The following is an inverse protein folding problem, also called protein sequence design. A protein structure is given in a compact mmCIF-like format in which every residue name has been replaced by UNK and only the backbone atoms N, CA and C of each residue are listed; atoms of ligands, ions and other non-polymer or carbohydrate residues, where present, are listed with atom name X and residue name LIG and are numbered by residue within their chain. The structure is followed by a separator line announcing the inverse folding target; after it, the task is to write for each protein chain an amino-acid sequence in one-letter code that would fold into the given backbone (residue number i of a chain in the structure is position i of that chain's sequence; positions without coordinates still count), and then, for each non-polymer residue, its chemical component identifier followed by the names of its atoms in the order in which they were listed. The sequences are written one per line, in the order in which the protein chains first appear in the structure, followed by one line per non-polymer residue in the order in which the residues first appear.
data_IF_248157729359
#
_entry.id   IF_248157729359
#
_cell.length_a   1.000
_cell.length_b   1.000
_cell.length_c   1.000
_cell.angle_alpha   90.00
_cell.angle_beta   90.00
_cell.angle_gamma   90.00
#
_symmetry.space_group_name_H-M   'P 1'
#
loop_
_entity.id
_entity.type
_entity.pdbx_description
1 polymer ?
#
# COMPACT_ATOMS: atom_id res chain seq x y z
N UNK A 1 20.12 -39.63 -10.35
CA UNK A 1 19.69 -39.31 -9.19
C UNK A 1 18.97 -37.93 -9.19
N UNK A 2 18.14 -37.71 -8.85
CA UNK A 2 16.84 -36.43 -9.29
C UNK A 2 16.88 -36.03 -7.97
N UNK A 3 17.43 -34.36 -8.04
CA UNK A 3 17.46 -33.51 -6.42
C UNK A 3 15.63 -33.40 -5.95
N UNK A 4 15.47 -33.77 -5.09
CA UNK A 4 13.86 -33.44 -4.54
C UNK A 4 13.92 -32.35 -4.21
N UNK A 5 13.75 -31.05 -4.60
CA UNK A 5 13.00 -29.71 -4.30
C UNK A 5 12.75 -29.62 -2.77
N UNK A 6 13.08 -28.50 -1.89
CA UNK A 6 13.10 -28.50 -0.51
C UNK A 6 12.20 -28.24 -0.17
N UNK A 7 10.93 -29.20 0.65
CA UNK A 7 10.02 -28.96 1.43
C UNK A 7 9.74 -27.86 2.12
N UNK A 8 9.24 -26.35 2.10
CA UNK A 8 9.51 -25.55 2.73
C UNK A 8 8.70 -25.98 4.18
N UNK A 9 9.30 -25.45 5.25
CA UNK A 9 8.70 -25.92 6.74
C UNK A 9 7.60 -25.01 6.77
N UNK A 10 6.44 -25.66 6.79
CA UNK A 10 4.73 -24.58 7.26
C UNK A 10 5.06 -24.42 8.51
N UNK A 11 5.88 -23.44 9.46
CA UNK A 11 5.58 -23.05 10.09
C UNK A 11 3.88 -22.46 10.98
N UNK A 12 3.52 -23.23 11.98
CA UNK A 12 2.37 -23.10 11.80
C UNK A 12 2.02 -21.70 13.10
N UNK A 13 1.63 -20.54 12.44
CA UNK A 13 1.44 -19.27 12.87
C UNK A 13 -0.04 -19.38 13.84
N UNK A 14 0.30 -19.43 15.25
CA UNK A 14 -0.88 -19.56 15.96
C UNK A 14 -1.77 -18.04 15.88
N UNK A 15 -2.47 -17.76 14.78
CA UNK A 15 -3.13 -16.18 14.98
C UNK A 15 -4.48 -16.11 15.67
N UNK A 16 -4.63 -15.75 16.79
CA UNK A 16 -5.71 -15.74 17.82
C UNK A 16 -7.14 -14.51 17.16
N UNK A 17 -7.07 -15.29 16.07
CA UNK A 17 -9.14 -14.84 15.94
C UNK A 17 -9.34 -15.78 14.90
N UNK A 18 -11.05 -15.94 15.17
CA UNK A 18 -11.65 -16.62 14.74
C UNK A 18 -11.58 -17.11 13.02
N UNK A 19 -10.99 -16.67 12.31
CA UNK A 19 -10.39 -16.89 10.32
C UNK A 19 -8.99 -16.38 10.55
N UNK A 20 -8.05 -17.03 11.51
CA UNK A 20 -6.87 -17.09 11.67
C UNK A 20 -6.08 -17.39 10.18
N UNK A 21 -6.78 -18.40 9.32
CA UNK A 21 -6.03 -18.99 7.68
C UNK A 21 -6.74 -17.73 6.72
N UNK A 22 -7.69 -16.84 7.08
CA UNK A 22 -7.67 -15.40 6.29
C UNK A 22 -7.15 -14.69 6.75
N UNK A 23 -6.26 -14.25 7.62
CA UNK A 23 -5.07 -13.31 8.06
C UNK A 23 -3.82 -14.04 7.29
N UNK A 24 -3.75 -15.22 7.36
CA UNK A 24 -2.58 -16.26 6.81
C UNK A 24 -2.64 -15.49 5.30
N UNK A 25 -3.90 -15.94 4.29
CA UNK A 25 -4.09 -15.97 3.55
C UNK A 25 -3.62 -13.96 2.81
N UNK A 26 -4.25 -13.32 3.27
CA UNK A 26 -4.27 -11.75 3.38
C UNK A 26 -2.66 -11.58 3.51
N UNK A 27 -1.57 -11.97 4.73
CA UNK A 27 -0.10 -11.36 4.49
C UNK A 27 0.43 -11.85 3.37
N UNK A 28 0.17 -13.14 3.17
CA UNK A 28 1.56 -13.83 2.04
C UNK A 28 0.51 -13.78 0.56
N UNK A 29 -0.36 -13.12 0.71
CA UNK A 29 -1.23 -13.50 -0.87
C UNK A 29 -1.50 -12.16 -1.53
N UNK A 30 -0.60 -11.03 -1.49
CA UNK A 30 -0.10 -9.99 -1.90
C UNK A 30 0.74 -9.66 -3.07
N UNK A 31 0.66 -8.91 -3.80
CA UNK A 31 1.73 -8.51 -5.36
C UNK A 31 2.30 -7.63 -4.24
N UNK A 32 2.58 -6.91 -3.24
CA UNK A 32 3.29 -5.06 -2.95
C UNK A 32 4.19 -5.84 -2.18
N UNK A 33 3.91 -6.68 -1.45
CA UNK A 33 4.99 -7.26 -0.05
C UNK A 33 3.91 -7.67 0.94
N UNK A 34 4.65 -8.64 1.63
CA UNK A 34 3.83 -9.17 3.14
C UNK A 34 3.13 -8.47 3.93
N UNK A 35 2.14 -8.39 4.61
CA UNK A 35 1.89 -7.78 6.05
C UNK A 35 2.29 -8.88 7.37
N UNK A 36 2.36 -7.64 8.20
CA UNK A 36 2.41 -8.52 9.65
C UNK A 36 0.71 -9.48 10.01
N UNK A 37 0.84 -9.99 10.92
CA UNK A 37 -0.32 -10.90 11.57
C UNK A 37 -1.71 -9.44 11.77
N UNK A 38 -0.56 -8.11 12.33
CA UNK A 38 -1.44 -6.82 13.34
C UNK A 38 -2.18 -5.94 11.91
N UNK A 39 -1.14 -5.71 10.75
CA UNK A 39 -1.52 -5.22 9.88
C UNK A 39 -2.96 -6.11 9.14
N UNK A 40 -2.61 -7.32 8.58
CA UNK A 40 -3.83 -8.22 8.13
C UNK A 40 -4.71 -8.07 9.07
N UNK A 41 -4.81 -8.13 10.12
CA UNK A 41 -5.79 -8.70 11.41
C UNK A 41 -6.94 -6.95 11.87
N UNK A 42 -6.25 -6.17 11.30
CA UNK A 42 -6.60 -4.34 11.26
C UNK A 42 -7.58 -4.49 10.03
N UNK A 43 -6.93 -4.93 8.51
CA UNK A 43 -8.15 -5.20 7.66
C UNK A 43 -9.19 -5.68 7.55
N UNK A 44 -8.92 -6.98 8.02
CA UNK A 44 -9.63 -8.01 7.71
C UNK A 44 -10.97 -7.58 8.92
N UNK A 45 -10.54 -6.91 10.28
CA UNK A 45 -11.84 -6.48 10.97
C UNK A 45 -12.57 -5.93 10.83
N UNK A 46 -12.33 -5.07 9.59
CA UNK A 46 -13.24 -4.07 9.17
C UNK A 46 -14.30 -4.55 7.46
N UNK A 47 -13.66 -5.77 6.93
CA UNK A 47 -13.39 -6.03 5.39
C UNK A 47 -13.90 -7.10 5.71
N UNK A 48 -14.36 -8.06 6.30
CA UNK A 48 -15.28 -9.29 6.58
C UNK A 48 -16.28 -9.15 7.14
N UNK A 49 -16.97 -10.07 7.22
CA UNK A 49 -18.61 -10.37 7.60
C UNK A 49 -18.66 -11.99 7.98
N UNK A 50 -19.27 -12.50 8.79
CA UNK A 50 -19.14 -13.88 9.14
C UNK A 50 -20.45 -14.14 8.43
N UNK A 51 -20.63 -14.84 7.95
CA UNK A 51 -21.83 -15.63 7.01
C UNK A 51 -21.84 -17.15 7.69
N UNK A 52 -23.00 -17.35 7.04
CA UNK A 52 -23.27 -19.45 7.67
C UNK A 52 -21.96 -20.29 7.23
N UNK A 53 -21.92 -21.37 8.72
CA UNK A 53 -20.75 -22.56 8.05
C UNK A 53 -19.37 -21.75 8.53
N UNK A 54 -19.55 -21.24 9.42
CA UNK A 54 -18.19 -20.57 10.06
C UNK A 54 -17.63 -19.48 8.51
N UNK A 55 -18.17 -19.43 7.46
CA UNK A 55 -17.43 -18.73 6.81
C UNK A 55 -17.15 -17.47 6.83
N UNK A 56 -16.63 -16.71 5.67
CA UNK A 56 -16.84 -15.16 5.68
C UNK A 56 -16.45 -14.53 4.17
N UNK A 57 -17.37 -13.29 4.50
CA UNK A 57 -17.45 -12.93 3.19
C UNK A 57 -16.89 -11.58 3.25
N UNK A 58 -16.01 -10.89 2.16
CA UNK A 58 -15.80 -9.54 2.10
C UNK A 58 -16.59 -8.90 1.73
N UNK A 59 -16.91 -7.51 2.61
CA UNK A 59 -17.99 -6.61 2.50
C UNK A 59 -17.74 -6.05 1.45
N UNK A 60 -16.58 -5.56 0.81
CA UNK A 60 -16.72 -4.81 -0.76
C UNK A 60 -17.58 -5.02 -1.84
N UNK A 61 -18.05 -4.05 -2.71
CA UNK A 61 -18.40 -4.18 -4.00
C UNK A 61 -17.89 -5.29 -5.10
N UNK A 62 -18.30 -6.36 -5.43
CA UNK A 62 -17.41 -6.78 -6.43
C UNK A 62 -17.37 -5.96 -7.89
N UNK A 63 -18.12 -5.14 -8.37
CA UNK A 63 -17.97 -4.43 -9.47
C UNK A 63 -16.36 -3.24 -8.90
N UNK A 64 -15.78 -3.34 -8.26
CA UNK A 64 -14.36 -3.16 -7.92
C UNK A 64 -13.11 -3.62 -8.30
N UNK A 65 -13.19 -5.41 -8.60
CA UNK A 65 -12.65 -5.61 -9.05
C UNK A 65 -12.26 -5.49 -10.68
N UNK A 66 -13.66 -4.98 -11.51
CA UNK A 66 -14.02 -4.50 -12.78
C UNK A 66 -12.83 -3.43 -13.18
N UNK A 67 -11.56 -3.42 -13.58
CA UNK A 67 -11.17 -2.55 -14.32
C UNK A 67 -12.03 -1.76 -15.09
N UNK A 68 -11.69 0.36 -15.16
CA UNK A 68 -12.65 0.91 -15.78
C UNK A 68 -11.57 0.87 -16.99
N UNK A 69 -11.58 0.81 -18.36
CA UNK A 69 -11.17 1.66 -19.40
C UNK A 69 -11.99 2.43 -19.80
N UNK A 70 -11.48 3.87 -20.53
CA UNK A 70 -10.17 4.30 -20.96
C UNK A 70 -9.40 5.09 -19.47
N UNK A 71 -8.17 3.70 -19.01
CA UNK A 71 -7.31 4.53 -18.58
C UNK A 71 -6.59 5.75 -19.05
N UNK A 72 -6.62 7.07 -18.04
CA UNK A 72 -5.77 7.59 -18.20
C UNK A 72 -4.58 7.37 -18.55
N UNK A 73 -3.83 8.04 -19.72
CA UNK A 73 -2.39 7.45 -19.53
C UNK A 73 -1.63 8.84 -19.22
N UNK A 74 -0.03 8.08 -19.13
CA UNK A 74 0.69 8.83 -18.64
C UNK A 74 0.76 10.75 -18.65
N UNK A 75 -0.09 10.41 -20.23
CA UNK A 75 -0.10 11.73 -20.78
C UNK A 75 -0.68 12.74 -20.02
N UNK A 76 -2.40 12.11 -19.93
CA UNK A 76 -3.08 12.96 -19.70
C UNK A 76 -2.72 13.85 -17.96
N UNK A 77 -1.89 12.41 -17.24
CA UNK A 77 -2.00 12.65 -15.96
C UNK A 77 -0.86 13.51 -15.85
N UNK A 78 0.20 13.71 -16.63
CA UNK A 78 1.31 14.72 -16.98
C UNK A 78 1.23 15.95 -17.41
N UNK A 79 0.03 16.09 -18.07
CA UNK A 79 -0.54 17.12 -18.79
C UNK A 79 -1.39 18.02 -17.45
N UNK A 80 -2.23 17.11 -16.53
CA UNK A 80 -3.28 17.44 -15.44
C UNK A 80 -2.14 17.95 -14.40
N UNK A 81 -1.10 17.50 -14.08
CA UNK A 81 0.07 17.97 -13.31
C UNK A 81 0.50 19.49 -13.68
N UNK A 82 0.75 19.76 -14.75
CA UNK A 82 0.91 21.13 -15.58
C UNK A 82 0.08 22.52 -15.70
N UNK A 83 -0.77 22.09 -16.01
CA UNK A 83 -2.36 23.24 -16.28
C UNK A 83 -2.67 23.12 -14.68
N UNK A 84 -2.68 22.29 -14.00
CA UNK A 84 -3.32 22.79 -12.76
C UNK A 84 -2.14 21.59 -11.70
N UNK A 85 -1.39 22.59 -11.53
CA UNK A 85 -0.34 22.35 -10.41
C UNK A 85 -1.41 22.51 -8.62
N UNK A 86 -0.37 21.40 -7.93
CA UNK A 86 -0.94 21.60 -7.02
C UNK A 86 -0.34 22.64 -5.74
N UNK A 87 -1.19 23.79 -5.34
CA UNK A 87 -0.56 24.98 -4.77
C UNK A 87 -0.45 24.88 -3.30
N UNK A 88 -0.94 23.62 -2.35
CA UNK A 88 -0.57 23.45 -1.19
C UNK A 88 0.68 22.38 -0.98
N UNK A 89 0.92 22.85 0.17
CA UNK A 89 2.16 21.67 -0.16
C UNK A 89 2.11 20.57 0.21
N UNK A 90 2.76 19.54 -0.15
CA UNK A 90 2.62 18.30 -0.19
C UNK A 90 4.19 17.24 0.21
N UNK A 91 3.10 16.20 0.91
CA UNK A 91 4.68 15.35 1.42
C UNK A 91 3.52 13.96 0.88
N UNK A 92 5.39 13.37 -0.15
CA UNK A 92 5.17 11.65 -0.68
C UNK A 92 5.84 10.98 -0.18
N UNK A 93 5.67 9.80 0.02
CA UNK A 93 6.35 9.24 0.93
C UNK A 93 6.22 7.66 -0.13
N UNK A 94 7.61 6.68 -0.22
CA UNK A 94 7.53 5.93 -0.87
C UNK A 94 8.49 4.76 -0.58
N UNK A 95 7.92 3.58 -0.40
CA UNK A 95 8.27 2.39 0.45
C UNK A 95 10.11 1.77 -0.81
N UNK A 96 10.98 1.83 -0.50
CA UNK A 96 12.05 1.41 -1.33
C UNK A 96 11.82 -0.47 -1.81
N UNK A 97 11.31 -0.88 -1.71
CA UNK A 97 10.78 -2.50 -1.77
C UNK A 97 9.46 -1.90 -2.85
N UNK A 98 9.11 -1.16 -3.00
CA UNK A 98 7.85 -0.67 -3.70
C UNK A 98 8.20 -0.38 -5.13
N UNK A 99 9.47 -1.36 -5.79
CA UNK A 99 10.70 -0.37 -6.81
C UNK A 99 9.76 -0.42 -8.30
N UNK A 100 8.97 -1.80 -8.12
CA UNK A 100 8.02 -1.99 -9.67
C UNK A 100 7.14 -0.76 -9.86
N UNK A 101 6.37 0.20 -8.51
CA UNK A 101 5.81 0.85 -9.06
C UNK A 101 6.02 2.11 -9.25
N UNK A 102 6.97 2.28 -8.33
CA UNK A 102 8.09 3.81 -8.56
C UNK A 102 8.33 3.51 -10.23
N UNK A 103 8.93 2.47 -10.17
CA UNK A 103 9.68 2.61 -12.16
C UNK A 103 8.57 2.63 -12.96
N UNK A 104 6.88 2.14 -12.91
CA UNK A 104 6.11 2.78 -13.58
C UNK A 104 5.56 3.83 -13.55
N UNK A 105 5.84 4.58 -12.14
CA UNK A 105 5.55 5.95 -12.02
C UNK A 105 6.47 6.73 -12.22
N UNK A 106 7.99 6.24 -12.78
CA UNK A 106 9.04 7.97 -12.95
C UNK A 106 8.64 9.26 -13.60
N UNK A 107 7.78 9.05 -14.96
CA UNK A 107 7.06 10.08 -15.60
C UNK A 107 6.49 11.37 -14.88
N UNK A 108 5.76 10.53 -14.06
CA UNK A 108 4.86 11.08 -13.14
C UNK A 108 5.45 12.04 -12.24
N UNK A 109 6.35 10.66 -11.35
CA UNK A 109 7.02 11.21 -10.29
C UNK A 109 8.16 12.35 -10.70
N UNK A 110 9.03 12.23 -11.86
CA UNK A 110 9.43 13.38 -12.28
C UNK A 110 9.05 14.59 -12.60
N UNK A 111 7.81 14.87 -12.89
CA UNK A 111 7.20 16.02 -13.11
C UNK A 111 6.44 16.83 -11.67
N UNK A 112 6.67 15.79 -10.26
CA UNK A 112 6.33 16.47 -9.07
C UNK A 112 7.33 16.61 -8.43
N UNK A 113 8.61 16.29 -8.70
CA UNK A 113 10.09 16.15 -8.47
C UNK A 113 10.34 18.35 -8.75
N UNK A 114 9.46 18.76 -10.02
CA UNK A 114 10.01 20.25 -10.24
C UNK A 114 9.13 21.26 -9.34
N UNK A 115 7.77 20.55 -8.49
CA UNK A 115 7.24 21.30 -7.85
C UNK A 115 7.58 21.45 -6.41
N UNK A 116 7.99 23.06 -6.09
CA UNK A 116 8.74 23.76 -4.93
C UNK A 116 7.90 22.95 -3.63
N UNK A 117 6.60 22.62 -3.90
CA UNK A 117 6.18 22.74 -2.58
C UNK A 117 5.55 20.98 -2.69
N UNK A 118 6.51 20.32 -3.30
CA UNK A 118 6.33 18.75 -2.88
C UNK A 118 7.57 18.10 -2.45
N UNK A 119 7.50 17.84 -1.24
CA UNK A 119 8.42 16.70 -0.49
C UNK A 119 8.52 14.81 -1.31
N UNK A 120 9.34 14.74 -1.65
CA UNK A 120 9.21 12.83 -1.52
C UNK A 120 10.17 12.47 -0.77
N UNK A 121 9.98 11.67 0.17
CA UNK A 121 10.58 10.77 1.16
C UNK A 121 10.43 9.47 0.79
N UNK A 122 11.52 8.94 0.45
CA UNK A 122 11.90 7.05 0.29
C UNK A 122 12.42 6.89 1.77
N UNK A 123 11.28 5.93 2.46
CA UNK A 123 11.37 5.20 3.60
C UNK A 123 11.63 3.73 3.21
N UNK A 124 12.28 2.98 4.60
CA UNK A 124 12.59 1.65 4.26
C UNK A 124 11.27 0.75 4.63
N UNK A 125 10.55 -0.65 3.62
CA UNK A 125 9.91 -0.46 3.52
C UNK A 125 8.91 -1.15 2.45
N UNK A 126 7.79 -2.33 2.18
CA UNK A 126 7.25 -2.07 1.10
C UNK A 126 5.93 -1.00 0.79
N UNK A 127 4.76 -1.36 -0.07
CA UNK A 127 3.76 -0.40 -0.31
C UNK A 127 2.90 -0.31 0.98
N UNK A 128 2.71 -1.43 1.67
CA UNK A 128 2.28 -1.01 2.92
C UNK A 128 3.24 -0.62 4.20
N UNK A 129 4.19 0.22 3.75
CA UNK A 129 5.45 0.20 5.41
C UNK A 129 4.15 1.07 6.16
N UNK A 130 3.55 2.24 5.91
CA UNK A 130 2.81 2.87 6.77
C UNK A 130 1.75 2.22 7.93
N UNK A 131 1.64 1.15 7.28
CA UNK A 131 0.59 -0.36 8.16
C UNK A 131 1.43 -1.17 8.84
N UNK A 132 2.52 -1.81 8.00
CA UNK A 132 3.72 -2.48 8.42
C UNK A 132 4.12 -1.98 9.81
N UNK A 133 5.26 -0.80 8.99
CA UNK A 133 6.46 -0.55 10.14
C UNK A 133 5.96 1.08 9.97
N UNK A 134 4.62 1.79 11.07
CA UNK A 134 3.68 3.10 10.96
C UNK A 134 5.38 4.17 11.53
N UNK A 135 6.17 3.76 11.83
CA UNK A 135 7.52 4.56 12.88
C UNK A 135 8.23 4.83 11.66
N UNK A 136 8.16 4.45 10.81
CA UNK A 136 9.06 4.78 9.19
C UNK A 136 8.51 5.87 8.57
N UNK A 137 6.90 6.13 8.82
CA UNK A 137 6.32 6.87 7.89
C UNK A 137 5.44 8.11 9.02
N UNK A 138 5.57 7.93 10.23
CA UNK A 138 4.94 8.76 11.61
C UNK A 138 5.88 10.09 11.47
N UNK A 139 7.26 9.89 11.50
CA UNK A 139 8.33 10.90 11.46
C UNK A 139 7.64 12.30 10.64
N UNK A 140 7.91 11.41 9.05
CA UNK A 140 7.76 12.42 8.14
C UNK A 140 6.24 13.06 8.18
N UNK A 141 5.15 13.03 8.60
CA UNK A 141 4.04 12.72 8.42
C UNK A 141 3.63 13.89 9.79
N UNK A 142 4.65 13.43 11.15
CA UNK A 142 4.37 14.71 12.24
C UNK A 142 5.01 16.21 12.32
N UNK A 143 6.46 15.97 11.35
CA UNK A 143 7.18 16.87 10.90
C UNK A 143 6.40 17.77 9.76
N UNK A 144 5.52 17.23 8.80
CA UNK A 144 4.96 17.85 7.79
C UNK A 144 4.10 18.37 8.64
N UNK A 145 3.09 18.23 9.20
CA UNK A 145 1.64 18.48 9.96
C UNK A 145 2.01 19.87 10.82
N UNK A 146 3.05 19.60 11.59
CA UNK A 146 3.20 20.68 12.66
C UNK A 146 4.01 21.78 11.81
N UNK A 147 4.40 21.86 10.66
CA UNK A 147 5.14 23.01 9.75
C UNK A 147 4.23 24.00 9.81
N UNK A 148 4.24 25.58 9.84
CA UNK A 148 3.53 26.07 10.05
C UNK A 148 3.14 26.99 8.27
N UNK A 149 4.28 26.02 7.89
CA UNK A 149 3.84 25.94 6.06
C UNK A 149 2.80 25.52 5.32
N UNK A 150 2.36 24.28 6.15
CA UNK A 150 1.40 23.17 6.00
C UNK A 150 0.41 23.67 6.61
N UNK A 151 -0.13 24.56 7.26
CA UNK A 151 -1.83 25.01 7.04
C UNK A 151 -2.09 25.90 5.80
N UNK A 152 -3.16 24.79 5.83
CA UNK A 152 -4.11 25.70 4.40
C UNK A 152 -4.51 27.22 5.05
#
# INVERSE_FOLDING_TARGET
MESAAPVKSIKYINIPVPWGHIAEKLQFGRRYGDLTVEAATALLTRSITPVENGRYKFTFDQRLKNVIDPLRDFHYIIETIKEHPVTCPVLMILGNESTLQQEYMQPVLQQFKKQKNVIIKVVDGNHDVHNVQPENVALYVSKFLINKEGKL
#
